data_IF_301222120304
#
_entry.id   IF_301222120304
#
_cell.length_a   1.000
_cell.length_b   1.000
_cell.length_c   1.000
_cell.angle_alpha   90.00
_cell.angle_beta   90.00
_cell.angle_gamma   90.00
#
_symmetry.space_group_name_H-M   'P 1'
#
loop_
_entity.id
_entity.type
_entity.pdbx_description
1 polymer ?
#
# COMPACT_ATOMS: atom_id res chain seq x y z
N UNK A 1 3.97 -3.62 -4.21
CA UNK A 1 3.33 -4.91 -3.67
C UNK A 1 2.13 -3.77 -2.40
N UNK A 2 0.96 -3.84 -2.34
CA UNK A 2 -0.06 -3.72 -1.57
C UNK A 2 0.15 -4.12 -0.42
N UNK A 3 -0.33 -3.51 0.92
CA UNK A 3 -0.31 -4.66 1.95
C UNK A 3 -1.40 -3.89 2.71
N UNK A 4 -2.72 -4.79 3.66
CA UNK A 4 -3.12 -4.46 4.57
C UNK A 4 -2.92 -5.02 5.85
N UNK A 5 -3.58 -4.79 6.52
CA UNK A 5 -3.52 -5.60 8.41
C UNK A 5 -4.27 -4.30 9.16
N UNK A 6 -5.16 -5.01 9.88
CA UNK A 6 -5.69 -4.75 11.37
C UNK A 6 -5.60 -5.42 12.54
N UNK A 7 -5.50 -5.14 13.70
CA UNK A 7 -5.68 -5.89 14.86
C UNK A 7 -6.51 -5.07 15.81
N UNK A 8 -6.75 -5.68 16.30
CA UNK A 8 -7.92 -5.12 17.42
C UNK A 8 -7.64 -6.06 18.85
N UNK A 9 -7.28 -5.02 20.08
CA UNK A 9 -7.18 -5.78 21.09
C UNK A 9 -8.29 -5.20 22.27
N UNK A 10 -8.81 -6.04 22.96
CA UNK A 10 -9.77 -5.42 24.07
C UNK A 10 -9.71 -5.31 25.08
N UNK A 11 -9.18 -4.21 26.03
CA UNK A 11 -8.87 -3.96 27.34
C UNK A 11 -9.75 -3.93 28.60
N UNK A 12 -9.50 -3.66 29.59
CA UNK A 12 -10.83 -3.43 30.58
C UNK A 12 -11.06 -2.10 30.65
N UNK A 13 -10.22 -1.25 29.72
CA UNK A 13 -10.60 0.41 29.79
C UNK A 13 -10.75 0.87 28.19
N UNK A 14 -10.99 -0.15 26.96
CA UNK A 14 -11.51 -0.16 26.08
C UNK A 14 -10.99 -1.22 25.01
N UNK A 15 -11.29 -0.51 23.78
CA UNK A 15 -10.81 -1.28 22.24
C UNK A 15 -9.52 -0.42 21.90
N UNK A 16 -8.37 -0.68 21.49
CA UNK A 16 -7.23 -0.58 20.82
C UNK A 16 -7.39 -1.16 19.52
N UNK A 17 -7.53 -0.28 18.31
CA UNK A 17 -7.10 -0.53 17.13
C UNK A 17 -5.80 -0.33 16.42
N UNK A 18 -5.13 -0.66 15.74
CA UNK A 18 -4.60 -0.54 14.86
C UNK A 18 -4.54 -1.21 12.94
N UNK A 19 -4.53 0.08 12.22
CA UNK A 19 -4.79 0.11 10.65
C UNK A 19 -3.35 0.45 10.16
N UNK A 20 -2.92 -0.40 9.36
CA UNK A 20 -1.98 -0.16 8.65
C UNK A 20 -1.96 -0.37 7.17
N UNK A 21 -2.05 0.04 5.92
CA UNK A 21 -2.21 0.01 4.67
C UNK A 21 -1.08 0.59 3.87
N UNK A 22 -0.77 -0.30 2.84
CA UNK A 22 0.32 0.55 1.84
C UNK A 22 0.23 0.65 0.52
N UNK A 23 0.48 1.40 -0.23
CA UNK A 23 0.55 1.46 -2.18
C UNK A 23 2.05 1.41 -2.32
N UNK A 24 2.32 0.91 -3.23
CA UNK A 24 3.21 1.05 -3.91
C UNK A 24 4.06 2.37 -4.09
N UNK A 25 5.52 2.06 -3.57
CA UNK A 25 6.34 3.75 -3.60
C UNK A 25 7.79 3.32 -4.06
N UNK A 26 8.54 3.98 -4.36
CA UNK A 26 9.76 4.14 -4.48
C UNK A 26 10.38 4.18 -3.34
N UNK A 27 10.55 5.61 -2.61
CA UNK A 27 10.76 5.37 -1.00
C UNK A 27 9.21 4.90 0.27
N UNK A 28 9.95 4.99 0.86
CA UNK A 28 9.63 5.09 2.41
C UNK A 28 8.57 6.20 3.01
N UNK A 29 7.51 6.28 2.39
CA UNK A 29 6.13 7.73 3.03
C UNK A 29 5.24 7.01 4.15
N UNK A 30 5.73 7.88 5.41
CA UNK A 30 4.97 7.10 6.60
C UNK A 30 4.08 8.60 7.08
N UNK A 31 2.75 7.82 6.81
CA UNK A 31 1.58 9.29 7.31
C UNK A 31 0.89 8.58 8.69
N UNK A 32 0.97 9.19 9.79
CA UNK A 32 -0.11 8.65 11.03
C UNK A 32 -1.28 9.42 11.25
N UNK A 33 -2.00 8.38 11.37
CA UNK A 33 -3.16 8.91 12.10
C UNK A 33 -3.88 8.52 13.82
N UNK A 34 -2.67 8.99 14.04
CA UNK A 34 -3.14 9.10 15.97
C UNK A 34 -4.13 10.01 16.90
N UNK A 35 -5.25 9.17 17.24
CA UNK A 35 -5.65 10.52 18.39
C UNK A 35 -4.78 11.14 19.06
N UNK A 36 -4.80 12.33 19.51
CA UNK A 36 -4.21 13.36 20.35
C UNK A 36 -3.65 12.73 21.40
N UNK A 37 -4.57 12.06 21.92
CA UNK A 37 -4.36 10.79 23.39
C UNK A 37 -3.13 10.09 23.33
N UNK A 38 -3.67 9.52 21.98
CA UNK A 38 -2.01 8.85 22.13
C UNK A 38 -0.97 9.24 20.90
N UNK A 39 -0.70 10.80 20.59
CA UNK A 39 0.37 10.83 20.21
C UNK A 39 1.69 10.77 20.41
N UNK A 40 1.61 10.68 21.94
CA UNK A 40 3.19 10.40 22.47
C UNK A 40 3.63 8.95 22.00
N UNK A 41 2.62 8.04 21.70
CA UNK A 41 3.15 6.70 20.98
C UNK A 41 3.51 6.25 19.81
N UNK A 42 3.47 8.01 18.97
CA UNK A 42 3.74 8.00 17.40
C UNK A 42 5.37 7.70 17.32
N UNK A 43 6.20 7.83 18.32
CA UNK A 43 7.87 7.69 17.75
C UNK A 43 8.12 5.61 17.84
N UNK A 44 7.62 5.54 18.75
CA UNK A 44 7.75 4.18 19.34
C UNK A 44 7.20 3.52 17.86
N UNK A 45 6.08 3.67 17.46
CA UNK A 45 5.60 3.21 16.25
C UNK A 45 5.93 3.15 15.22
N UNK A 46 6.60 4.24 14.84
CA UNK A 46 7.14 4.83 13.63
C UNK A 46 8.71 3.97 13.74
N UNK A 47 9.13 3.98 14.72
CA UNK A 47 10.25 3.48 14.68
C UNK A 47 9.68 1.66 14.47
N UNK A 48 9.13 0.94 15.15
CA UNK A 48 8.88 -0.55 14.63
C UNK A 48 8.18 -0.72 13.51
N UNK A 49 7.69 0.46 12.62
CA UNK A 49 7.09 0.03 11.36
C UNK A 49 8.41 0.30 10.26
N UNK A 50 9.55 1.13 10.68
CA UNK A 50 10.49 1.49 9.56
C UNK A 50 11.54 0.74 9.80
N UNK A 51 11.57 -0.25 10.78
CA UNK A 51 12.22 -1.82 10.88
C UNK A 51 12.06 -2.63 10.21
N UNK A 52 10.65 -2.68 10.20
CA UNK A 52 9.89 -3.63 8.89
C UNK A 52 9.51 -3.50 7.60
N UNK A 53 9.43 -2.34 7.60
CA UNK A 53 9.14 -1.81 6.44
C UNK A 53 10.17 -0.73 5.32
N UNK A 54 11.03 -1.05 4.25
CA UNK A 54 11.81 -0.08 3.75
C UNK A 54 11.25 0.64 2.21
N UNK A 55 10.21 0.13 2.16
CA UNK A 55 9.56 1.51 0.84
C UNK A 55 8.14 1.07 1.10
N UNK A 56 7.39 1.88 0.17
CA UNK A 56 5.83 2.33 -0.42
C UNK A 56 5.39 3.30 0.66
N UNK A 57 4.03 4.00 0.19
CA UNK A 57 3.29 4.60 0.99
C UNK A 57 2.60 4.06 2.17
N UNK A 58 2.82 4.19 3.14
CA UNK A 58 2.14 3.82 3.98
C UNK A 58 1.12 4.75 4.88
N UNK A 59 -0.16 4.23 5.28
CA UNK A 59 -0.70 4.57 6.26
C UNK A 59 -1.20 4.12 7.45
N UNK A 60 -0.97 5.13 8.67
CA UNK A 60 -1.20 4.08 10.05
C UNK A 60 -2.20 4.57 10.83
N UNK A 61 -3.02 4.19 10.78
CA UNK A 61 -4.29 4.83 11.63
C UNK A 61 -3.60 3.64 13.19
N UNK A 62 -3.83 4.71 14.74
CA UNK A 62 -4.29 4.38 15.70
C UNK A 62 -4.87 4.53 16.25
N UNK A 63 -6.65 3.98 16.90
CA UNK A 63 -7.33 4.50 17.16
C UNK A 63 -7.99 3.93 18.53
N UNK A 64 -8.55 4.36 19.81
CA UNK A 64 -9.21 4.22 20.96
C UNK A 64 -10.33 4.13 21.16
N UNK A 65 -11.28 3.34 21.00
CA UNK A 65 -12.34 3.34 21.42
C UNK A 65 -12.68 3.00 23.18
N UNK A 66 -12.86 4.13 23.80
CA UNK A 66 -13.45 3.88 25.40
C UNK A 66 -14.83 3.27 25.25
N UNK A 67 -14.54 1.92 26.27
CA UNK A 67 -15.48 1.40 26.44
C UNK A 67 -16.68 2.28 27.05
N UNK A 68 -17.97 2.37 26.80
CA UNK A 68 -18.47 3.06 27.54
C UNK A 68 -19.10 2.16 28.38
N UNK A 69 -18.42 2.48 29.77
CA UNK A 69 -18.21 1.62 31.08
C UNK A 69 -19.98 2.18 31.45
N UNK A 70 -20.46 1.43 31.78
CA UNK A 70 -21.48 0.96 32.45
C UNK A 70 -21.68 0.96 33.88
N UNK A 71 -20.79 1.15 34.04
CA UNK A 71 -19.53 1.64 35.68
C UNK A 71 -20.16 2.84 36.46
N UNK A 72 -20.42 2.76 37.57
CA UNK A 72 -20.60 4.02 38.11
C UNK A 72 -19.90 4.76 37.81
N UNK A 73 -20.05 5.85 37.48
CA UNK A 73 -19.18 7.56 37.33
C UNK A 73 -18.94 7.91 38.42
N UNK A 74 -17.56 7.94 38.63
CA UNK A 74 -17.48 8.29 40.21
C UNK A 74 -16.66 9.74 39.90
N UNK A 75 -17.37 10.36 40.70
CA UNK A 75 -17.31 11.94 41.23
C UNK A 75 -15.46 12.18 41.65
N UNK A 76 -15.38 13.07 41.52
CA UNK A 76 -14.19 13.78 41.98
C UNK A 76 -15.04 14.94 43.38
N UNK A 77 -14.75 14.62 44.46
CA UNK A 77 -15.62 15.06 46.02
C UNK A 77 -14.20 15.95 46.03
N UNK A 78 -13.47 15.94 45.48
CA UNK A 78 -12.37 17.41 46.08
C UNK A 78 -12.52 18.54 45.12
N UNK A 79 -12.96 18.64 43.92
CA UNK A 79 -13.53 19.47 42.87
C UNK A 79 -14.72 20.05 43.33
N UNK A 80 -15.68 18.58 43.70
CA UNK A 80 -17.35 19.46 44.57
C UNK A 80 -17.24 20.38 45.46
N UNK A 81 -16.21 20.12 46.46
CA UNK A 81 -16.46 20.52 47.52
C UNK A 81 -15.41 22.38 47.29
N UNK A 82 -14.82 22.30 46.06
CA UNK A 82 -14.31 23.59 45.79
C UNK A 82 -15.03 24.00 45.27
N UNK A 83 -16.41 23.48 44.24
CA UNK A 83 -17.14 24.30 43.56
C UNK A 83 -17.88 25.19 44.35
N UNK A 84 -18.38 23.98 45.77
CA UNK A 84 -19.85 24.69 46.43
C UNK A 84 -19.40 25.68 47.68
N UNK A 85 -18.05 25.55 47.97
CA UNK A 85 -17.13 26.74 48.59
C UNK A 85 -17.15 28.08 47.95
N UNK A 86 -16.44 27.98 46.45
CA UNK A 86 -16.57 29.17 45.12
C UNK A 86 -18.05 29.30 45.17
N UNK A 87 -19.01 28.64 44.78
CA UNK A 87 -20.72 29.02 44.74
C UNK A 87 -20.82 29.78 45.71
N UNK A 88 -20.32 29.29 47.32
CA UNK A 88 -20.87 30.12 48.61
C UNK A 88 -19.78 31.97 48.64
N UNK A 89 -18.98 31.66 48.06
CA UNK A 89 -18.02 33.11 48.16
C UNK A 89 -19.11 34.25 47.05
N UNK A 90 -19.37 33.27 45.55
CA UNK A 90 -20.09 34.22 44.21
C UNK A 90 -21.31 34.73 45.37
N UNK A 91 -22.04 33.82 46.01
CA UNK A 91 -23.58 34.20 46.50
C UNK A 91 -23.60 35.06 47.66
N UNK A 92 -22.28 34.86 48.53
CA UNK A 92 -22.16 36.21 49.38
C UNK A 92 -21.82 37.93 48.97
N UNK A 93 -21.45 37.77 48.03
CA UNK A 93 -21.27 39.46 46.87
C UNK A 93 -22.43 39.39 45.63
N UNK A 94 -23.56 38.41 45.91
CA UNK A 94 -24.29 38.65 44.67
C UNK A 94 -25.60 37.35 45.39
N UNK A 95 -25.99 38.44 46.04
CA UNK A 95 -27.40 37.04 46.63
C UNK A 95 -28.12 37.05 45.91
N UNK A 96 -28.99 38.08 44.82
CA UNK A 96 -29.50 36.76 43.77
C UNK A 96 -29.08 36.04 42.88
N UNK A 97 -27.70 35.54 43.04
CA UNK A 97 -27.28 34.63 42.16
C UNK A 97 -27.98 32.83 42.49
N UNK A 98 -28.14 32.26 41.42
CA UNK A 98 -28.86 31.11 41.65
C UNK A 98 -27.82 29.80 42.16
N UNK A 99 -28.57 29.18 42.60
CA UNK A 99 -27.26 27.95 43.14
C UNK A 99 -27.24 26.61 41.89
N UNK A 100 -26.03 26.57 41.35
CA UNK A 100 -25.35 25.61 39.96
C UNK A 100 -26.77 24.32 40.53
N UNK A 101 -27.13 24.05 38.87
CA UNK A 101 -27.62 22.74 39.21
C UNK A 101 -26.95 21.47 39.25
N UNK A 102 -27.82 20.31 39.28
CA UNK A 102 -27.08 18.77 39.72
C UNK A 102 -26.50 18.79 37.63
N UNK A 103 -26.72 18.99 36.63
CA UNK A 103 -26.54 18.81 35.59
C UNK A 103 -25.63 19.43 35.12
N UNK A 104 -25.53 20.77 35.67
CA UNK A 104 -24.17 21.88 35.63
C UNK A 104 -23.34 21.44 36.23
N UNK A 105 -23.35 21.07 37.16
CA UNK A 105 -22.21 20.46 38.09
C UNK A 105 -21.47 19.05 37.33
N UNK A 106 -22.33 18.49 36.44
CA UNK A 106 -22.03 17.36 36.24
C UNK A 106 -21.17 17.28 34.52
N UNK A 107 -21.82 18.35 34.12
CA UNK A 107 -20.84 18.94 32.60
C UNK A 107 -19.82 20.09 33.10
N UNK A 108 -19.57 19.98 34.43
CA UNK A 108 -18.25 20.52 34.69
C UNK A 108 -16.89 20.17 34.71
N UNK A 109 -16.10 20.46 33.75
CA UNK A 109 -15.19 19.59 33.60
C UNK A 109 -14.38 19.12 34.99
N UNK A 110 -14.20 17.79 35.05
CA UNK A 110 -13.44 17.08 35.74
C UNK A 110 -14.38 16.56 37.15
N UNK A 111 -15.56 16.85 37.28
CA UNK A 111 -16.15 16.62 38.45
C UNK A 111 -16.65 14.79 38.00
N UNK A 112 -16.84 14.68 36.82
CA UNK A 112 -16.85 13.18 36.61
C UNK A 112 -15.27 12.44 36.14
N UNK A 113 -14.79 11.79 37.16
CA UNK A 113 -13.27 11.14 36.85
C UNK A 113 -13.72 10.33 35.40
N UNK A 114 -12.47 10.93 34.74
CA UNK A 114 -12.33 9.76 33.61
C UNK A 114 -11.10 8.91 34.10
N UNK A 115 -11.16 7.72 33.80
CA UNK A 115 -10.57 6.42 34.48
C UNK A 115 -9.27 6.73 33.37
N UNK A 116 -8.76 7.69 33.64
CA UNK A 116 -7.04 7.51 33.64
C UNK A 116 -6.29 6.31 33.25
N UNK A 117 -5.85 5.86 32.47
CA UNK A 117 -5.79 4.58 31.75
C UNK A 117 -4.67 4.87 31.98
N UNK A 118 -3.26 3.83 32.76
CA UNK A 118 -2.29 3.57 33.10
C UNK A 118 -1.35 3.80 32.07
N UNK A 119 -0.72 4.84 31.95
CA UNK A 119 -0.17 5.27 30.40
C UNK A 119 1.20 4.14 30.21
N UNK A 120 1.71 3.42 31.22
CA UNK A 120 2.44 2.40 30.84
C UNK A 120 1.63 1.18 30.56
N UNK A 121 0.69 1.01 30.99
CA UNK A 121 0.22 -0.70 30.35
C UNK A 121 -0.99 -0.09 28.85
N UNK A 122 -1.36 1.12 28.72
CA UNK A 122 -1.82 1.23 27.41
C UNK A 122 -0.21 1.05 26.47
N UNK A 123 1.06 1.75 26.93
CA UNK A 123 2.12 1.78 25.79
C UNK A 123 2.43 -0.03 25.80
N UNK A 124 2.90 -0.47 26.97
CA UNK A 124 2.55 -2.10 26.59
C UNK A 124 1.66 -2.55 25.64
N UNK A 125 0.26 -2.67 25.54
CA UNK A 125 -0.74 -3.20 25.43
C UNK A 125 -0.54 -2.30 23.35
N UNK A 126 -0.26 -1.18 23.03
CA UNK A 126 -0.05 -0.59 21.83
C UNK A 126 1.60 -1.28 21.40
N UNK A 127 2.44 -1.29 22.12
CA UNK A 127 3.50 -2.38 21.40
C UNK A 127 3.26 -3.62 21.15
N UNK A 128 2.61 -4.30 21.63
CA UNK A 128 2.03 -6.00 21.39
C UNK A 128 1.18 -6.11 20.15
N UNK A 129 0.13 -4.88 19.97
CA UNK A 129 -0.79 -5.32 19.04
C UNK A 129 0.03 -4.59 17.89
N UNK A 130 1.25 -3.58 17.79
CA UNK A 130 1.75 -2.82 16.98
C UNK A 130 2.82 -4.29 16.22
N UNK A 131 3.33 -5.38 17.40
CA UNK A 131 3.80 -6.33 16.46
C UNK A 131 3.47 -7.30 15.67
N UNK A 132 1.73 -7.41 16.27
CA UNK A 132 1.32 -8.18 15.58
C UNK A 132 0.34 -8.03 14.21
N UNK A 133 0.37 -6.45 14.20
CA UNK A 133 0.10 -5.98 13.20
C UNK A 133 0.76 -6.23 11.93
N UNK A 134 2.25 -5.76 12.38
CA UNK A 134 3.16 -5.83 11.35
C UNK A 134 3.32 -6.77 10.98
N UNK A 135 3.17 -8.39 11.59
CA UNK A 135 3.45 -9.73 10.93
C UNK A 135 2.37 -10.04 10.11
N UNK A 136 1.46 -9.72 10.84
CA UNK A 136 0.08 -9.61 10.03
C UNK A 136 0.04 -8.94 8.05
N UNK A 137 0.51 -7.87 8.44
CA UNK A 137 0.79 -6.96 7.10
C UNK A 137 2.25 -7.13 6.33
N UNK A 138 3.09 -8.10 6.89
CA UNK A 138 4.36 -8.62 6.22
C UNK A 138 3.49 -9.42 5.48
N UNK A 139 3.13 -10.59 6.03
CA UNK A 139 2.51 -11.51 5.88
C UNK A 139 1.59 -11.75 4.62
N UNK A 140 0.67 -10.53 4.53
CA UNK A 140 -0.41 -10.26 3.76
C UNK A 140 0.72 -9.76 2.16
N UNK A 141 1.25 -9.39 2.37
CA UNK A 141 2.83 -8.73 1.36
C UNK A 141 2.89 -9.76 0.77
N UNK A 142 3.83 -10.87 1.59
CA UNK A 142 4.15 -12.09 0.98
C UNK A 142 2.95 -12.77 0.15
N UNK A 143 2.12 -12.79 0.59
CA UNK A 143 0.92 -13.68 -0.09
C UNK A 143 0.50 -12.84 -1.93
N UNK A 144 0.60 -11.59 -1.82
CA UNK A 144 0.52 -11.00 -3.31
C UNK A 144 1.87 -11.35 -3.73
N UNK A 145 2.74 -10.80 -3.23
CA UNK A 145 4.24 -10.99 -3.52
C UNK A 145 4.45 -12.26 -4.13
N UNK A 146 4.27 -13.18 -3.94
CA UNK A 146 4.07 -15.31 -4.17
C UNK A 146 3.14 -15.06 -5.41
N UNK A 147 1.82 -14.58 -5.55
CA UNK A 147 0.50 -14.58 -6.67
C UNK A 147 1.66 -13.73 -7.51
N UNK A 148 2.04 -12.62 -7.59
CA UNK A 148 2.34 -11.88 -8.69
C UNK A 148 3.83 -12.56 -9.33
N UNK A 149 4.38 -13.08 -8.75
CA UNK A 149 5.74 -13.93 -9.03
C UNK A 149 5.06 -15.12 -10.06
N UNK A 150 4.12 -15.84 -9.37
CA UNK A 150 3.66 -16.51 -9.71
C UNK A 150 2.71 -16.62 -11.83
N UNK A 151 2.15 -15.17 -11.23
CA UNK A 151 1.59 -15.17 -12.49
C UNK A 151 2.73 -14.54 -13.86
N UNK A 152 3.72 -13.59 -13.00
CA UNK A 152 5.02 -13.22 -13.76
C UNK A 152 5.36 -14.55 -14.97
N UNK A 153 5.94 -16.10 -13.57
CA UNK A 153 6.49 -17.00 -14.37
C UNK A 153 5.48 -17.40 -15.37
N UNK A 154 4.32 -17.66 -15.44
CA UNK A 154 3.53 -18.15 -16.32
C UNK A 154 3.43 -17.62 -17.72
N UNK A 155 3.83 -16.03 -17.65
CA UNK A 155 3.99 -15.18 -18.66
C UNK A 155 5.36 -15.48 -19.56
N UNK A 156 6.15 -15.37 -18.73
CA UNK A 156 7.73 -16.09 -19.29
C UNK A 156 7.21 -16.89 -19.82
N UNK A 157 7.31 -18.09 -19.42
CA UNK A 157 6.94 -19.94 -19.82
C UNK A 157 6.07 -19.47 -21.40
N UNK A 158 4.90 -18.90 -21.49
CA UNK A 158 3.82 -18.43 -22.39
C UNK A 158 5.01 -18.08 -23.86
N UNK A 159 5.79 -16.83 -22.90
CA UNK A 159 6.40 -16.04 -23.88
C UNK A 159 7.96 -17.21 -24.43
N UNK A 160 8.42 -18.00 -23.97
CA UNK A 160 9.47 -18.83 -23.86
C UNK A 160 8.61 -20.17 -24.99
N UNK A 161 7.75 -20.26 -24.89
CA UNK A 161 6.82 -21.37 -25.58
C UNK A 161 6.56 -20.48 -27.02
N UNK A 162 6.40 -19.21 -27.26
CA UNK A 162 5.83 -18.72 -28.34
C UNK A 162 6.92 -18.63 -29.02
N UNK A 163 8.55 -17.93 -28.56
CA UNK A 163 9.86 -17.85 -29.15
C UNK A 163 10.37 -19.13 -30.00
N UNK A 164 10.35 -20.48 -29.04
CA UNK A 164 10.84 -21.69 -29.28
C UNK A 164 9.62 -22.12 -30.35
N UNK A 165 8.20 -21.80 -31.10
CA UNK A 165 7.60 -22.20 -32.04
C UNK A 165 8.05 -21.03 -33.15
N UNK A 166 8.44 -19.58 -33.10
CA UNK A 166 8.93 -18.74 -34.20
C UNK A 166 10.45 -19.21 -34.27
N UNK A 167 10.86 -19.77 -33.49
CA UNK A 167 12.73 -19.66 -34.03
C UNK A 167 12.72 -20.79 -35.54
N UNK A 168 12.31 -21.84 -35.37
CA UNK A 168 12.61 -22.73 -36.69
C UNK A 168 11.83 -22.16 -38.15
N UNK A 169 10.60 -21.12 -37.96
CA UNK A 169 9.95 -20.40 -38.56
C UNK A 169 10.76 -19.25 -39.70
N UNK A 170 11.65 -18.47 -38.54
CA UNK A 170 12.66 -17.83 -39.23
C UNK A 170 13.63 -18.17 -40.79
N UNK A 171 13.81 -19.38 -40.68
CA UNK A 171 14.88 -19.53 -41.68
C UNK A 171 13.66 -19.54 -43.00
N UNK A 172 12.65 -20.13 -42.99
CA UNK A 172 11.99 -20.68 -44.18
C UNK A 172 11.15 -19.17 -44.23
N UNK A 173 10.93 -18.41 -43.42
CA UNK A 173 10.16 -16.75 -44.07
C UNK A 173 11.31 -15.96 -44.84
N UNK A 174 12.24 -16.23 -44.17
CA UNK A 174 13.66 -15.82 -44.55
C UNK A 174 13.59 -16.54 -46.23
N UNK A 175 13.67 -17.28 -46.59
CA UNK A 175 13.82 -18.10 -47.56
C UNK A 175 13.06 -17.40 -48.93
N UNK A 176 11.45 -18.11 -48.33
CA UNK A 176 10.23 -17.57 -49.08
C UNK A 176 10.40 -16.22 -49.67
N UNK A 177 10.98 -15.27 -48.55
CA UNK A 177 10.79 -13.74 -49.14
C UNK A 177 12.32 -13.74 -50.26
N UNK A 178 13.27 -14.44 -49.99
CA UNK A 178 14.56 -14.07 -50.87
C UNK A 178 13.86 -14.88 -52.45
N UNK A 179 13.21 -15.68 -52.31
CA UNK A 179 12.99 -16.74 -53.64
C UNK A 179 11.69 -15.70 -54.40
N UNK A 180 10.85 -15.38 -53.48
CA UNK A 180 9.79 -14.30 -53.93
C UNK A 180 10.73 -12.74 -54.70
N UNK A 181 11.83 -12.56 -53.94
CA UNK A 181 12.64 -11.16 -53.95
C UNK A 181 13.58 -11.34 -55.60
N UNK A 182 13.73 -12.89 -55.53
CA UNK A 182 14.40 -13.14 -57.02
C UNK A 182 13.22 -13.50 -57.61
N UNK A 183 12.16 -13.75 -57.98
CA UNK A 183 10.97 -14.38 -58.75
C UNK A 183 10.84 -12.30 -59.11
N UNK A 184 10.17 -12.08 -58.34
CA UNK A 184 9.89 -10.49 -59.25
C UNK A 184 10.84 -9.75 -59.67
N UNK A 185 12.71 -10.04 -59.41
CA UNK A 185 13.42 -9.21 -60.03
C UNK A 185 13.54 -9.96 -61.68
N UNK A 186 13.23 -11.46 -61.56
CA UNK A 186 13.44 -12.13 -63.00
C UNK A 186 12.23 -11.80 -63.87
N UNK A 187 10.99 -11.56 -63.25
CA UNK A 187 10.14 -10.84 -64.38
C UNK A 187 10.47 -9.79 -64.31
N UNK A 188 10.51 -8.59 -63.70
CA UNK A 188 11.03 -7.17 -64.14
C UNK A 188 12.16 -7.24 -64.77
N UNK A 189 13.33 -7.97 -64.99
CA UNK A 189 14.32 -8.19 -66.03
C UNK A 189 13.69 -8.89 -67.27
N UNK A 190 12.59 -9.46 -67.61
CA UNK A 190 12.11 -9.72 -68.72
C UNK A 190 12.55 -11.09 -68.78
N UNK A 191 13.35 -11.74 -67.94
CA UNK A 191 14.14 -13.08 -67.93
C UNK A 191 13.23 -14.31 -67.61
N UNK A 192 12.06 -14.02 -67.63
CA UNK A 192 10.81 -15.30 -67.40
C UNK A 192 10.17 -15.65 -68.91
N UNK A 193 10.58 -15.07 -69.84
CA UNK A 193 10.11 -14.95 -71.24
C UNK A 193 10.99 -14.31 -72.43
N UNK A 194 11.12 -15.77 -72.80
CA UNK A 194 12.23 -16.02 -74.66
C UNK A 194 12.63 -14.13 -74.86
N UNK A 195 13.48 -13.40 -74.86
CA UNK A 195 14.14 -12.58 -75.68
C UNK A 195 15.63 -12.18 -75.25
N UNK A 196 15.99 -12.37 -76.50
CA UNK A 196 17.84 -12.18 -76.27
C UNK A 196 18.66 -10.98 -74.85
N UNK A 197 19.20 -11.05 -74.48
CA UNK A 197 19.76 -11.06 -73.37
C UNK A 197 21.14 -9.73 -73.35
N UNK A 198 20.98 -8.45 -73.55
CA UNK A 198 22.35 -7.84 -73.64
C UNK A 198 23.08 -7.80 -72.80
N UNK A 199 23.99 -8.09 -73.09
CA UNK A 199 25.50 -8.32 -72.27
C UNK A 199 25.31 -8.69 -70.54
N UNK A 200 24.74 -9.02 -70.35
CA UNK A 200 24.94 -9.59 -68.45
C UNK A 200 24.04 -11.32 -68.88
N UNK A 201 25.27 -12.42 -68.15
CA UNK A 201 25.02 -13.38 -68.03
C UNK A 201 23.92 -13.53 -66.87
N UNK A 202 23.25 -15.03 -67.39
CA UNK A 202 22.09 -15.24 -66.38
C UNK A 202 22.11 -15.35 -64.74
N UNK A 203 23.89 -16.07 -65.13
CA UNK A 203 24.16 -16.08 -63.44
C UNK A 203 25.03 -14.65 -62.62
N UNK A 204 25.47 -13.75 -63.61
CA UNK A 204 25.79 -12.54 -62.90
C UNK A 204 24.34 -11.80 -62.65
N UNK A 205 23.41 -11.91 -63.07
CA UNK A 205 22.34 -10.97 -62.66
C UNK A 205 21.37 -12.03 -61.41
N UNK A 206 21.98 -13.02 -61.41
CA UNK A 206 21.16 -14.25 -60.27
C UNK A 206 22.20 -13.87 -58.59
N UNK A 207 23.47 -13.33 -59.41
CA UNK A 207 24.50 -12.98 -58.11
C UNK A 207 24.26 -11.67 -57.68
N UNK A 208 24.10 -10.88 -58.59
CA UNK A 208 23.28 -9.24 -57.94
C UNK A 208 22.34 -9.85 -56.72
N UNK A 209 21.60 -9.84 -57.65
CA UNK A 209 19.98 -10.37 -56.63
C UNK A 209 20.31 -11.17 -55.42
N UNK A 210 21.25 -11.91 -55.57
CA UNK A 210 21.70 -12.80 -53.98
C UNK A 210 22.30 -11.43 -53.28
N UNK A 211 23.39 -10.81 -53.74
CA UNK A 211 24.01 -9.98 -53.23
C UNK A 211 22.89 -8.76 -52.31
N UNK A 212 22.11 -8.17 -52.92
CA UNK A 212 21.41 -7.41 -52.60
C UNK A 212 20.05 -8.06 -51.53
N UNK A 213 19.54 -9.15 -51.94
CA UNK A 213 18.51 -9.98 -50.91
C UNK A 213 19.13 -10.15 -49.77
N UNK A 214 20.61 -10.24 -49.81
CA UNK A 214 21.01 -10.83 -48.28
C UNK A 214 21.98 -9.73 -47.78
N UNK A 215 21.79 -8.45 -48.23
CA UNK A 215 21.82 -6.87 -47.37
C UNK A 215 20.61 -6.65 -46.39
N UNK A 216 19.40 -7.37 -46.64
CA UNK A 216 18.00 -6.68 -45.85
C UNK A 216 17.45 -7.88 -45.14
#
# INVERSE_FOLDING_TARGET
MTGYAVATSEGAAGTLTIEIKSVNSRFLDLQFRINDELRALEPDLRAAIMAAITRGKVEVRLSFGRKASGGSQVLNHELLADLARLQGEVTRHFAQASQMTVAELLRWPGVIEESTIGQESLQSDVAALTATTIAAFVDSRKREGAALDAMLQSRIESMEAIVKRITPLIPQVISQFQQKAIERMQDALGLAGHGNPSTLTRQEVLERIRQEVTLY
#
